data_IF_569033205467
#
_entry.id   IF_569033205467
#
_cell.length_a   1.000
_cell.length_b   1.000
_cell.length_c   1.000
_cell.angle_alpha   90.00
_cell.angle_beta   90.00
_cell.angle_gamma   90.00
#
_symmetry.space_group_name_H-M   'P 1'
#
loop_
_entity.id
_entity.type
_entity.pdbx_description
1 polymer ?
#
# COMPACT_ATOMS: atom_id res chain seq x y z
N UNK A 1 78.79 -2.03 13.53
CA UNK A 1 77.88 -1.29 13.38
C UNK A 1 76.53 -1.70 12.34
N UNK A 2 75.45 -2.45 12.96
CA UNK A 2 74.66 -3.18 12.45
C UNK A 2 73.45 -2.29 12.58
N UNK A 3 72.68 -1.68 11.72
CA UNK A 3 71.00 -1.09 11.50
C UNK A 3 70.50 -1.86 11.75
N UNK A 4 69.80 -2.45 12.91
CA UNK A 4 68.38 -3.09 12.54
C UNK A 4 66.75 -1.82 12.54
N UNK A 5 66.58 -2.17 11.10
CA UNK A 5 65.45 -1.79 10.40
C UNK A 5 64.16 -2.45 11.31
N UNK A 6 63.40 -1.76 12.04
CA UNK A 6 61.65 -2.15 12.39
C UNK A 6 61.06 -1.53 11.31
N UNK A 7 60.44 -2.38 10.53
CA UNK A 7 59.47 -2.73 9.94
C UNK A 7 57.86 -2.61 10.69
N UNK A 8 57.42 -1.30 10.73
CA UNK A 8 56.20 -1.04 11.48
C UNK A 8 54.84 -1.56 10.12
N UNK A 9 54.54 -2.97 10.87
CA UNK A 9 53.12 -3.13 10.05
C UNK A 9 51.94 -2.54 10.64
N UNK A 10 51.46 -2.01 9.81
CA UNK A 10 50.39 -0.94 9.64
C UNK A 10 49.32 -1.87 9.54
N UNK A 11 48.80 -3.03 10.27
CA UNK A 11 47.24 -3.99 9.90
C UNK A 11 46.50 -2.16 10.15
N UNK A 12 45.52 -2.12 9.09
CA UNK A 12 44.32 -2.00 8.23
C UNK A 12 43.58 -2.50 8.47
N UNK A 13 42.82 -2.60 9.64
CA UNK A 13 41.82 -3.40 9.78
C UNK A 13 40.63 -2.72 9.08
N UNK A 14 40.00 -3.14 7.73
CA UNK A 14 38.86 -2.69 7.31
C UNK A 14 37.70 -3.03 8.39
N UNK A 15 37.16 -2.63 9.39
CA UNK A 15 36.09 -2.78 9.83
C UNK A 15 35.22 -2.06 8.93
N UNK A 16 34.25 -2.98 8.27
CA UNK A 16 32.85 -2.24 7.25
C UNK A 16 32.20 -1.29 8.21
N UNK A 17 32.75 -0.16 8.57
CA UNK A 17 31.72 0.86 8.85
C UNK A 17 30.71 0.57 7.68
N UNK A 18 29.21 0.02 8.57
CA UNK A 18 27.84 0.03 7.44
C UNK A 18 27.75 1.79 8.36
N UNK A 19 27.99 2.20 6.90
CA UNK A 19 27.49 4.13 6.77
C UNK A 19 26.60 4.14 7.48
N UNK A 20 25.47 5.09 8.29
CA UNK A 20 24.15 5.00 8.04
C UNK A 20 23.89 6.07 7.05
N UNK A 21 22.82 4.97 6.87
CA UNK A 21 22.38 5.36 5.64
C UNK A 21 21.83 7.17 5.74
N UNK A 22 21.76 8.19 4.56
CA UNK A 22 20.55 9.03 4.47
C UNK A 22 19.58 8.49 3.20
N UNK A 23 18.45 9.25 3.81
CA UNK A 23 17.18 8.48 3.00
C UNK A 23 16.98 10.05 2.36
N UNK A 24 17.31 9.62 0.87
CA UNK A 24 17.00 10.72 -0.23
C UNK A 24 15.42 11.16 -0.82
N UNK A 25 15.34 11.79 -1.18
CA UNK A 25 14.48 12.54 -2.32
C UNK A 25 13.49 11.12 -3.46
N UNK A 26 14.72 10.35 -3.71
CA UNK A 26 14.46 9.63 -4.59
C UNK A 26 13.85 8.63 -4.39
N UNK A 27 12.86 8.22 -2.89
CA UNK A 27 12.25 7.70 -2.45
C UNK A 27 10.38 7.88 -2.64
N UNK A 28 10.75 9.53 -3.04
CA UNK A 28 9.24 10.06 -3.20
C UNK A 28 8.53 9.72 -4.49
N UNK A 29 7.23 9.22 -4.33
CA UNK A 29 6.24 8.89 -5.81
C UNK A 29 6.13 9.73 -6.43
N UNK A 30 6.19 9.28 -7.66
CA UNK A 30 5.82 9.70 -8.98
C UNK A 30 4.76 9.29 -9.32
N UNK A 31 3.82 9.89 -10.67
CA UNK A 31 3.00 9.60 -11.82
C UNK A 31 3.03 8.09 -12.37
N UNK A 32 2.54 7.24 -11.95
CA UNK A 32 2.60 5.61 -12.72
C UNK A 32 3.50 4.65 -11.14
N UNK A 33 3.78 4.90 -10.46
CA UNK A 33 4.29 4.40 -9.24
C UNK A 33 3.26 3.61 -8.64
N UNK A 34 3.25 2.37 -8.82
CA UNK A 34 2.78 1.58 -7.74
C UNK A 34 3.39 0.98 -6.32
N UNK A 35 2.67 1.89 -5.04
CA UNK A 35 2.99 1.05 -3.91
C UNK A 35 2.28 -0.10 -3.19
N UNK A 36 3.10 -1.39 -3.41
CA UNK A 36 2.61 -2.62 -2.65
C UNK A 36 2.74 -2.93 -1.05
N UNK A 37 1.99 -3.30 -0.69
CA UNK A 37 1.40 -3.49 0.86
C UNK A 37 0.82 -4.09 1.10
N UNK A 38 1.53 -5.37 1.91
CA UNK A 38 0.93 -6.79 2.10
C UNK A 38 0.73 -6.08 4.12
N UNK A 39 -0.41 -6.70 4.86
CA UNK A 39 -0.89 -6.16 6.28
C UNK A 39 -0.38 -7.73 7.03
N UNK A 40 -0.31 -7.46 8.29
CA UNK A 40 -0.32 -8.62 9.29
C UNK A 40 -1.24 -7.79 10.17
N UNK A 41 -2.81 -8.14 10.72
CA UNK A 41 -3.05 -7.53 11.46
C UNK A 41 -2.92 -8.66 12.73
N UNK A 42 -1.81 -9.47 12.94
CA UNK A 42 -1.90 -9.88 14.30
C UNK A 42 -0.58 -10.55 14.52
N UNK A 43 0.75 -9.13 14.40
CA UNK A 43 2.23 -9.76 14.22
C UNK A 43 2.26 -10.67 16.01
N UNK A 44 3.21 -11.46 15.56
CA UNK A 44 3.43 -11.82 16.81
C UNK A 44 5.03 -11.99 17.02
N UNK A 45 5.18 -11.32 18.98
CA UNK A 45 6.58 -10.90 18.99
C UNK A 45 7.10 -9.63 18.71
N UNK A 46 6.30 -8.95 18.02
CA UNK A 46 7.18 -7.77 17.71
C UNK A 46 7.05 -6.45 18.94
N UNK A 47 8.66 -6.36 19.18
CA UNK A 47 8.24 -5.24 20.42
C UNK A 47 9.42 -4.27 19.70
N UNK A 48 8.93 -2.95 19.85
CA UNK A 48 10.24 -1.73 19.38
C UNK A 48 11.13 -1.98 20.79
N UNK A 49 12.10 -2.00 20.20
CA UNK A 49 13.27 -1.79 20.62
C UNK A 49 13.87 -0.40 20.98
N UNK A 50 14.32 0.27 22.29
CA UNK A 50 14.75 1.54 22.89
C UNK A 50 15.62 2.09 21.73
N UNK A 51 15.93 3.26 21.66
CA UNK A 51 16.76 4.00 20.50
C UNK A 51 17.91 3.58 21.04
N UNK A 52 19.31 3.36 19.96
CA UNK A 52 20.36 3.23 20.02
C UNK A 52 21.47 3.94 19.29
N UNK A 53 22.48 4.18 19.33
CA UNK A 53 23.47 4.79 18.89
C UNK A 53 24.48 3.88 17.78
N UNK A 54 23.85 2.54 17.62
CA UNK A 54 24.58 1.55 17.23
C UNK A 54 23.92 0.46 16.42
N UNK A 55 23.89 -0.07 15.10
CA UNK A 55 22.85 -0.15 13.93
C UNK A 55 22.39 -1.59 14.61
N UNK A 56 21.31 -1.58 14.24
CA UNK A 56 19.96 -2.55 15.04
C UNK A 56 19.86 -3.69 13.61
N UNK A 57 19.08 -4.58 14.24
CA UNK A 57 19.06 -5.70 13.36
C UNK A 57 17.50 -5.82 13.82
N UNK A 58 16.05 -5.85 13.29
CA UNK A 58 15.34 -6.02 13.32
C UNK A 58 14.89 -7.24 12.13
N UNK A 59 14.08 -8.49 12.50
CA UNK A 59 13.84 -9.96 12.19
C UNK A 59 12.23 -10.01 12.16
N UNK A 60 11.81 -9.15 10.91
CA UNK A 60 10.35 -9.27 10.73
C UNK A 60 10.06 -10.21 9.78
N UNK A 61 10.78 -11.41 9.11
CA UNK A 61 10.60 -12.73 8.75
C UNK A 61 8.97 -13.42 9.07
N UNK A 62 8.83 -13.07 10.13
CA UNK A 62 7.75 -14.07 10.76
C UNK A 62 6.09 -13.50 9.95
N UNK A 63 6.25 -13.04 9.41
CA UNK A 63 5.19 -11.79 9.35
C UNK A 63 4.14 -12.32 7.97
N UNK A 64 3.01 -12.56 8.55
CA UNK A 64 1.85 -13.45 7.70
C UNK A 64 0.95 -12.52 7.15
N UNK A 65 0.69 -12.34 5.80
CA UNK A 65 -0.12 -11.87 5.12
C UNK A 65 -1.67 -12.22 5.48
N UNK A 66 -2.03 -11.38 6.23
CA UNK A 66 -3.89 -11.21 6.57
C UNK A 66 -4.30 -11.06 4.75
N UNK A 67 -3.68 -9.93 4.82
CA UNK A 67 -4.23 -8.70 3.42
C UNK A 67 -3.69 -8.54 2.35
N UNK A 68 -3.66 -7.35 1.26
CA UNK A 68 -2.59 -6.83 0.76
C UNK A 68 -3.47 -5.59 -0.20
N UNK A 69 -2.51 -4.65 0.21
CA UNK A 69 -3.39 -3.45 -0.87
C UNK A 69 -2.45 -2.88 -1.63
N UNK A 70 -2.77 -1.74 -2.81
CA UNK A 70 -2.41 -1.09 -3.68
C UNK A 70 -2.33 0.44 -3.52
N UNK A 71 -2.11 1.24 -3.68
CA UNK A 71 -1.73 2.13 -3.78
C UNK A 71 -1.08 2.79 -5.29
N UNK A 72 -2.13 3.34 -6.15
CA UNK A 72 -1.49 3.38 -7.54
C UNK A 72 -1.26 5.22 -7.30
N UNK A 73 -0.07 5.71 -7.82
CA UNK A 73 0.08 7.17 -7.66
C UNK A 73 -0.28 7.72 -9.41
N UNK A 74 -1.16 8.63 -9.40
CA UNK A 74 -2.14 9.34 -10.58
C UNK A 74 -1.74 10.93 -10.58
N UNK A 75 -1.38 11.32 -11.74
CA UNK A 75 -1.94 12.63 -11.82
C UNK A 75 -2.77 12.94 -11.67
N UNK A 76 -2.93 14.38 -10.58
CA UNK A 76 -3.83 14.94 -9.83
C UNK A 76 -4.96 15.31 -10.71
N UNK A 77 -4.45 15.93 -11.99
CA UNK A 77 -5.21 16.42 -12.92
C UNK A 77 -6.55 15.49 -13.34
N UNK A 78 -6.20 13.99 -12.97
CA UNK A 78 -7.49 13.28 -13.68
C UNK A 78 -8.41 12.93 -12.14
N UNK A 79 -8.22 13.44 -11.27
CA UNK A 79 -9.26 13.66 -10.18
C UNK A 79 -10.12 14.71 -10.24
N UNK A 80 -11.60 13.88 -10.29
CA UNK A 80 -12.58 15.29 -10.16
C UNK A 80 -12.91 16.47 -9.22
N UNK A 81 -12.10 15.98 -7.99
CA UNK A 81 -11.85 17.12 -7.09
C UNK A 81 -10.47 18.25 -7.16
N UNK A 82 -9.76 17.78 -8.29
CA UNK A 82 -8.40 18.91 -8.52
C UNK A 82 -8.78 19.91 -8.43
N UNK A 83 -9.89 20.93 -8.63
CA UNK A 83 -9.86 22.37 -8.32
C UNK A 83 -9.41 22.66 -6.92
N UNK A 84 -10.47 22.09 -6.24
CA UNK A 84 -10.08 21.87 -4.45
C UNK A 84 -8.94 21.92 -4.41
N UNK A 85 -7.71 20.94 -4.66
CA UNK A 85 -6.29 20.67 -4.67
C UNK A 85 -5.03 22.00 -5.28
N UNK A 86 -5.10 22.70 -6.37
CA UNK A 86 -4.98 23.25 -7.53
C UNK A 86 -3.37 23.00 -7.22
N UNK A 87 -2.56 22.82 -6.44
CA UNK A 87 -1.26 22.37 -5.75
C UNK A 87 -1.10 21.30 -6.22
N UNK A 88 -1.85 20.26 -6.12
CA UNK A 88 -1.53 18.49 -6.21
C UNK A 88 -0.90 18.31 -7.67
N UNK A 89 0.12 17.77 -7.06
CA UNK A 89 0.85 16.40 -8.51
C UNK A 89 0.09 15.03 -8.86
N UNK A 90 0.30 14.59 -7.49
CA UNK A 90 -0.30 13.09 -7.31
C UNK A 90 -1.75 13.16 -6.98
N UNK A 91 -2.65 12.07 -7.40
CA UNK A 91 -3.30 11.59 -6.79
C UNK A 91 -3.62 10.39 -5.96
N UNK A 92 -4.12 10.09 -5.20
CA UNK A 92 -4.01 8.20 -5.17
C UNK A 92 -5.68 8.02 -4.72
N UNK A 93 -6.21 6.47 -4.92
CA UNK A 93 -7.49 6.26 -4.05
C UNK A 93 -7.13 5.02 -3.31
N UNK A 94 -7.38 5.24 -1.96
CA UNK A 94 -7.64 3.79 -1.25
C UNK A 94 -9.10 3.71 -0.34
N UNK A 95 -9.48 3.13 -1.22
CA UNK A 95 -10.78 2.39 -0.48
C UNK A 95 -11.89 3.33 -1.19
N UNK A 96 -12.37 4.48 -0.52
CA UNK A 96 -13.64 4.97 -0.84
C UNK A 96 -12.98 6.49 -0.75
N UNK A 97 -11.98 6.40 -0.22
CA UNK A 97 -11.03 7.69 -0.23
C UNK A 97 -10.34 8.18 -1.46
N UNK A 98 -10.04 9.39 -1.66
CA UNK A 98 -9.07 10.16 -2.69
C UNK A 98 -8.29 11.40 -2.18
N UNK A 99 -6.89 10.97 -2.26
CA UNK A 99 -6.12 12.16 -1.17
C UNK A 99 -5.14 12.46 -2.46
N UNK A 100 -5.39 13.89 -2.29
CA UNK A 100 -4.42 14.80 -2.96
C UNK A 100 -2.87 15.30 -2.66
N UNK A 101 -2.03 14.85 -3.08
CA UNK A 101 -0.52 15.28 -2.91
C UNK A 101 0.19 16.25 -3.73
N UNK A 102 0.92 16.93 -2.62
CA UNK A 102 1.99 17.71 -3.24
C UNK A 102 3.13 17.50 -3.46
N UNK A 103 4.49 17.46 -4.39
CA UNK A 103 5.63 16.45 -4.01
C UNK A 103 6.23 18.05 -4.59
N UNK A 104 7.74 18.33 -3.50
CA UNK A 104 8.52 19.08 -3.92
C UNK A 104 10.02 18.18 -3.34
N UNK A 105 10.99 19.14 -3.46
CA UNK A 105 12.39 18.78 -3.46
C UNK A 105 12.61 18.20 -1.99
N UNK A 106 12.20 18.56 -1.04
CA UNK A 106 12.07 18.47 0.41
C UNK A 106 11.07 17.18 0.77
N UNK A 107 9.56 17.51 0.73
CA UNK A 107 8.79 16.82 1.14
C UNK A 107 7.66 16.69 0.03
N UNK A 108 6.78 15.21 0.48
CA UNK A 108 5.49 14.82 0.06
C UNK A 108 4.26 15.34 0.92
N UNK A 109 3.43 16.21 0.69
CA UNK A 109 2.61 16.70 1.55
C UNK A 109 1.18 16.59 0.91
N UNK A 110 0.08 15.73 2.15
CA UNK A 110 -1.26 15.75 1.49
C UNK A 110 -1.65 17.34 1.80
N UNK A 111 -2.39 18.07 0.55
CA UNK A 111 -3.18 19.29 0.92
C UNK A 111 -4.76 18.81 1.09
N UNK A 112 -4.80 17.33 1.19
CA UNK A 112 -6.16 17.34 1.35
C UNK A 112 -6.82 15.89 0.76
N UNK A 113 -7.85 15.90 0.88
CA UNK A 113 -8.42 14.52 0.55
C UNK A 113 -9.94 14.67 0.64
N UNK A 114 -10.44 13.50 0.12
CA UNK A 114 -12.22 13.64 -0.38
C UNK A 114 -12.54 12.23 0.30
N UNK A 115 -13.62 12.07 1.20
CA UNK A 115 -13.74 11.29 2.07
C UNK A 115 -14.79 11.26 3.02
N UNK A 116 -14.77 10.49 4.21
CA UNK A 116 -15.56 10.36 5.72
C UNK A 116 -14.84 10.49 6.71
N UNK A 117 -14.41 12.08 6.97
CA UNK A 117 -13.56 12.10 7.95
C UNK A 117 -13.71 11.63 9.59
N UNK A 118 -15.05 11.55 9.51
CA UNK A 118 -15.86 11.23 11.06
C UNK A 118 -16.30 9.99 10.94
N UNK A 119 -16.35 9.21 10.13
CA UNK A 119 -17.39 8.04 9.77
C UNK A 119 -18.56 8.20 9.75
N UNK A 120 -19.23 9.25 9.70
CA UNK A 120 -20.33 9.83 9.73
C UNK A 120 -21.27 9.41 8.20
N UNK A 121 -20.99 8.67 7.27
CA UNK A 121 -21.34 8.50 6.47
C UNK A 121 -21.05 9.83 5.35
N UNK A 122 -20.77 10.69 5.48
CA UNK A 122 -21.10 11.90 4.77
C UNK A 122 -19.29 12.39 4.24
N UNK A 123 -19.30 12.23 2.55
CA UNK A 123 -18.14 12.51 1.83
C UNK A 123 -18.16 13.57 1.67
N UNK A 124 -17.07 14.48 2.01
CA UNK A 124 -16.23 15.84 2.46
C UNK A 124 -14.91 15.85 1.62
N UNK A 125 -15.32 17.05 1.25
CA UNK A 125 -13.55 17.75 0.56
C UNK A 125 -12.91 18.31 2.08
N UNK A 126 -11.86 17.66 2.00
CA UNK A 126 -11.18 18.29 3.55
C UNK A 126 -10.14 18.89 2.99
N UNK A 127 -9.66 20.06 3.07
CA UNK A 127 -8.07 20.79 2.95
C UNK A 127 -7.30 21.36 3.92
N UNK A 128 -6.52 20.60 3.75
CA UNK A 128 -5.32 20.68 5.27
C UNK A 128 -4.89 22.38 5.54
N UNK A 129 -4.80 22.43 6.12
CA UNK A 129 -3.79 23.99 6.54
C UNK A 129 -3.38 24.11 8.35
N UNK A 130 -1.81 24.15 8.08
CA UNK A 130 -0.92 23.82 6.38
C UNK A 130 -1.57 22.34 5.98
N UNK A 131 -0.75 21.88 5.28
CA UNK A 131 -0.63 20.63 4.44
C UNK A 131 -0.31 19.22 5.28
N UNK A 132 -0.41 18.50 5.00
CA UNK A 132 -0.11 17.49 6.32
C UNK A 132 1.45 16.71 5.61
N UNK A 133 2.33 16.79 6.19
CA UNK A 133 3.93 16.22 5.30
C UNK A 133 3.96 14.80 5.75
N UNK A 134 3.89 14.57 4.90
CA UNK A 134 3.54 12.37 4.80
C UNK A 134 5.44 12.25 4.60
N UNK A 135 5.97 12.61 3.73
CA UNK A 135 7.47 12.13 3.90
C UNK A 135 8.18 13.70 3.57
N UNK A 136 9.57 13.40 4.56
CA UNK A 136 10.39 14.58 3.96
C UNK A 136 11.76 13.78 4.20
N UNK A 137 12.59 14.46 3.13
CA UNK A 137 14.31 14.16 2.76
C UNK A 137 14.84 14.81 2.12
N UNK A 138 16.35 15.27 2.43
CA UNK A 138 17.06 13.86 2.86
C UNK A 138 16.72 14.24 4.41
N UNK A 139 16.64 12.71 5.15
CA UNK A 139 16.56 12.74 6.73
C UNK A 139 18.07 11.26 6.62
N UNK A 140 18.08 11.91 8.09
CA UNK A 140 19.12 11.10 8.94
C UNK A 140 19.00 10.89 10.13
N UNK A 141 19.80 9.73 10.67
CA UNK A 141 19.41 9.46 11.89
C UNK A 141 20.06 11.17 12.79
N UNK A 142 18.74 10.77 13.82
CA UNK A 142 18.73 12.12 15.12
C UNK A 142 17.95 13.36 14.22
N UNK A 143 17.65 13.30 12.86
CA UNK A 143 16.61 14.05 12.44
C UNK A 143 15.58 14.41 13.55
N UNK A 144 15.39 15.09 13.91
CA UNK A 144 13.87 15.72 14.75
C UNK A 144 13.35 16.51 13.82
N UNK A 145 11.67 16.43 13.97
CA UNK A 145 10.70 17.68 13.26
C UNK A 145 9.41 17.13 13.87
N UNK A 146 8.84 18.41 14.59
CA UNK A 146 7.61 18.82 14.72
C UNK A 146 6.90 19.79 13.58
N UNK A 147 5.55 18.79 13.58
CA UNK A 147 4.51 19.42 12.66
C UNK A 147 3.21 19.57 13.13
N UNK A 148 2.36 20.37 12.55
CA UNK A 148 0.95 20.61 12.66
C UNK A 148 0.21 20.57 11.69
N UNK A 149 -0.89 20.45 11.51
CA UNK A 149 -2.19 20.49 10.26
C UNK A 149 -3.21 20.49 10.78
N UNK A 150 -4.28 20.52 10.07
CA UNK A 150 -5.68 20.80 10.59
C UNK A 150 -6.43 20.78 9.59
N UNK A 151 -7.70 20.89 9.39
CA UNK A 151 -8.85 21.17 8.72
C UNK A 151 -9.83 21.49 9.47
N UNK A 152 -10.82 22.30 8.32
CA UNK A 152 -12.10 22.59 8.93
C UNK A 152 -13.37 22.80 7.34
N UNK A 153 -13.77 21.98 7.86
CA UNK A 153 -15.04 21.71 6.94
C UNK A 153 -16.54 21.75 7.05
N UNK A 154 -16.97 22.48 6.51
CA UNK A 154 -19.01 22.65 6.95
C UNK A 154 -19.94 21.83 5.51
N UNK A 155 -20.91 21.53 6.15
CA UNK A 155 -21.55 20.95 5.58
C UNK A 155 -23.38 21.06 5.80
N UNK A 156 -24.00 21.32 4.93
CA UNK A 156 -25.66 21.08 5.48
C UNK A 156 -26.13 19.81 6.41
N UNK A 157 -26.53 19.99 7.53
CA UNK A 157 -27.19 18.93 8.38
C UNK A 157 -27.73 18.27 7.90
N UNK A 158 -28.57 18.01 6.54
CA UNK A 158 -29.81 17.54 6.13
C UNK A 158 -28.65 16.17 5.24
N UNK A 159 -27.23 16.88 4.94
CA UNK A 159 -26.38 15.03 4.71
C UNK A 159 -26.04 14.45 5.07
N UNK A 160 -25.94 14.59 6.84
CA UNK A 160 -25.94 13.61 8.02
C UNK A 160 -27.14 12.43 7.80
N UNK A 161 -26.83 11.45 7.82
CA UNK A 161 -27.46 10.06 7.70
C UNK A 161 -28.06 9.89 9.59
N UNK A 162 -29.29 10.29 9.12
CA UNK A 162 -30.29 9.88 10.49
C UNK A 162 -30.20 11.17 11.20
N UNK A 163 -29.76 12.34 10.81
CA UNK A 163 -29.64 14.02 11.43
C UNK A 163 -30.47 14.18 12.44
N UNK A 164 -32.25 13.29 11.79
CA UNK A 164 -33.07 13.82 12.51
C UNK A 164 -33.20 13.04 14.09
N UNK A 165 -32.40 12.16 14.25
CA UNK A 165 -32.19 11.42 15.42
C UNK A 165 -31.31 12.50 16.30
N UNK A 166 -30.62 13.60 15.97
CA UNK A 166 -30.16 14.50 16.71
C UNK A 166 -30.78 15.71 17.98
N UNK A 167 -30.48 15.37 19.14
CA UNK A 167 -30.99 15.68 20.08
C UNK A 167 -30.89 17.87 20.22
N UNK A 168 -30.83 18.04 19.06
CA UNK A 168 -30.18 19.22 18.83
C UNK A 168 -31.04 19.95 17.00
N UNK A 169 -31.40 21.39 17.16
CA UNK A 169 -31.56 21.63 15.53
C UNK A 169 -30.20 22.54 15.44
N UNK A 170 -29.87 22.08 14.16
CA UNK A 170 -28.56 23.20 13.42
C UNK A 170 -29.22 22.68 11.95
N UNK A 171 -28.56 24.27 11.23
CA UNK A 171 -28.73 24.68 9.90
C UNK A 171 -27.66 23.86 9.13
N UNK A 172 -26.50 23.51 10.18
CA UNK A 172 -25.19 23.22 9.17
C UNK A 172 -24.33 22.55 10.58
N UNK A 173 -23.62 21.31 10.05
CA UNK A 173 -22.57 21.00 10.78
C UNK A 173 -21.09 21.33 10.07
N UNK A 174 -20.25 21.23 11.03
CA UNK A 174 -18.38 21.32 10.56
C UNK A 174 -17.71 20.51 11.53
N UNK A 175 -17.02 19.67 10.89
CA UNK A 175 -15.94 18.92 11.61
C UNK A 175 -14.74 19.73 11.09
N UNK A 176 -13.92 20.14 12.45
CA UNK A 176 -12.70 20.58 12.57
C UNK A 176 -11.75 19.56 13.22
N UNK A 177 -10.58 19.64 12.72
CA UNK A 177 -9.70 18.62 13.09
C UNK A 177 -8.26 19.17 13.01
N UNK A 178 -7.59 18.95 14.45
CA UNK A 178 -6.32 19.19 14.63
C UNK A 178 -5.11 18.48 14.83
N UNK A 179 -4.29 18.23 13.96
CA UNK A 179 -2.52 17.44 14.48
C UNK A 179 -1.75 17.99 14.86
N UNK A 180 -1.00 17.50 16.06
CA UNK A 180 0.13 18.08 16.25
C UNK A 180 0.93 16.46 16.09
N UNK A 181 2.25 16.23 15.46
CA UNK A 181 3.31 15.22 15.17
C UNK A 181 4.74 15.43 15.79
N UNK A 182 5.27 14.48 16.04
CA UNK A 182 7.00 14.76 16.30
C UNK A 182 7.11 13.66 15.83
N UNK A 183 8.40 13.86 14.91
CA UNK A 183 8.98 12.97 13.82
C UNK A 183 10.21 12.58 14.74
N UNK A 184 10.63 11.76 14.83
CA UNK A 184 12.30 11.36 15.58
C UNK A 184 13.00 9.89 14.51
N UNK A 185 13.94 10.43 13.72
CA UNK A 185 15.06 9.03 13.55
C UNK A 185 15.40 8.90 14.63
N UNK A 186 15.32 8.22 15.53
CA UNK A 186 15.67 7.56 16.84
C UNK A 186 16.39 5.94 16.89
N UNK A 187 16.61 5.02 15.42
CA UNK A 187 17.64 4.48 14.98
C UNK A 187 17.94 4.01 13.15
N UNK A 188 18.59 3.19 13.32
CA UNK A 188 19.41 2.68 12.02
C UNK A 188 19.77 1.55 12.06
N UNK A 189 19.71 0.55 10.73
CA UNK A 189 20.22 -0.77 10.44
C UNK A 189 19.81 -1.48 10.06
N UNK A 190 19.64 -3.18 9.92
CA UNK A 190 18.87 -3.68 9.33
C UNK A 190 17.60 -4.29 9.32
N UNK A 191 16.41 -4.23 8.21
CA UNK A 191 14.87 -4.74 8.22
C UNK A 191 14.98 -5.94 7.39
N UNK A 192 14.63 -7.32 8.15
CA UNK A 192 14.02 -8.29 7.02
C UNK A 192 12.55 -8.43 7.21
N UNK A 193 11.88 -8.57 5.95
CA UNK A 193 10.91 -9.16 6.05
C UNK A 193 10.37 -10.04 5.17
N UNK A 194 9.38 -10.46 5.17
CA UNK A 194 8.71 -11.44 4.00
C UNK A 194 9.46 -11.45 2.42
N UNK A 195 10.48 -11.93 1.90
CA UNK A 195 10.83 -11.87 0.59
C UNK A 195 12.55 -11.00 1.04
N UNK A 196 12.84 -10.40 1.95
CA UNK A 196 14.36 -9.62 1.72
C UNK A 196 14.57 -8.91 2.82
N UNK A 197 15.92 -8.65 3.00
CA UNK A 197 16.56 -7.45 4.27
C UNK A 197 16.81 -6.28 3.29
N UNK A 198 16.97 -5.22 3.56
CA UNK A 198 17.19 -3.84 3.70
C UNK A 198 17.48 -3.06 4.57
N UNK A 199 18.42 -2.28 4.41
CA UNK A 199 19.15 -1.16 5.20
C UNK A 199 18.31 -0.29 5.19
N UNK A 200 17.96 0.26 6.68
CA UNK A 200 17.21 1.50 7.16
C UNK A 200 17.00 2.29 7.93
N UNK A 201 16.45 3.56 8.21
CA UNK A 201 16.22 4.32 8.75
C UNK A 201 14.81 3.73 9.14
N UNK A 202 14.81 3.99 11.01
CA UNK A 202 13.57 3.85 11.77
C UNK A 202 13.23 5.20 12.03
N UNK A 203 12.04 5.56 11.75
CA UNK A 203 11.25 7.12 11.99
C UNK A 203 10.27 6.55 13.09
N UNK A 204 10.30 7.15 14.50
CA UNK A 204 9.16 6.94 15.50
C UNK A 204 8.15 8.63 15.26
N UNK A 205 7.08 8.46 14.51
CA UNK A 205 6.09 9.24 14.72
C UNK A 205 5.11 9.03 16.21
N UNK A 206 5.30 10.47 16.55
CA UNK A 206 3.90 10.37 17.91
C UNK A 206 2.98 11.51 17.33
N UNK A 207 1.56 11.04 17.00
CA UNK A 207 0.92 12.07 16.75
C UNK A 207 -0.11 12.22 17.63
N UNK A 208 -0.61 13.32 18.00
CA UNK A 208 -1.68 13.63 18.83
C UNK A 208 -2.77 14.75 17.94
N UNK A 209 -3.77 13.60 17.71
CA UNK A 209 -5.38 14.08 16.83
C UNK A 209 -6.18 14.64 17.90
N UNK A 210 -7.09 15.91 17.60
CA UNK A 210 -8.54 16.26 17.78
C UNK A 210 -9.25 16.48 16.99
N UNK A 211 -10.30 15.86 16.84
CA UNK A 211 -11.13 15.85 15.72
C UNK A 211 -12.86 16.03 16.24
N UNK A 212 -13.34 17.50 16.29
CA UNK A 212 -14.66 17.64 17.30
C UNK A 212 -15.77 17.97 15.82
N UNK A 213 -17.00 18.08 16.32
CA UNK A 213 -17.88 18.50 15.50
C UNK A 213 -18.88 19.73 16.14
N UNK A 214 -19.08 20.32 15.31
CA UNK A 214 -20.08 22.00 15.92
C UNK A 214 -21.14 22.03 15.02
N UNK A 215 -22.04 22.19 15.75
CA UNK A 215 -23.49 22.54 15.02
C UNK A 215 -23.43 24.30 15.07
N UNK A 216 -24.36 24.69 13.98
CA UNK A 216 -24.79 25.73 13.72
C UNK A 216 -26.23 26.02 13.95
N UNK A 217 -26.12 26.81 15.26
CA UNK A 217 -27.85 26.68 15.99
C UNK A 217 -27.75 28.10 16.64
N UNK A 218 -28.84 28.54 15.45
CA UNK A 218 -29.45 29.90 15.90
C UNK A 218 -29.92 30.16 17.24
N UNK A 219 -30.01 31.21 17.69
CA UNK A 219 -28.61 32.78 17.46
C UNK A 219 -27.64 32.29 18.16
N UNK A 220 -27.10 31.41 18.61
CA UNK A 220 -26.25 31.05 19.63
C UNK A 220 -24.83 31.15 18.45
N UNK A 221 -25.23 30.51 17.12
CA UNK A 221 -23.91 30.24 16.64
C UNK A 221 -23.64 28.78 16.16
N UNK A 222 -22.04 28.89 16.24
CA UNK A 222 -21.28 27.42 15.76
C UNK A 222 -20.88 26.56 17.48
N UNK A 223 -21.41 25.18 18.01
CA UNK A 223 -21.33 25.47 19.10
C UNK A 223 -20.87 23.87 19.05
N UNK A 224 -19.93 23.64 20.39
CA UNK A 224 -19.75 21.91 20.11
C UNK A 224 -20.43 21.12 20.55
N UNK A 225 -21.02 20.10 19.77
CA UNK A 225 -21.64 19.29 19.73
C UNK A 225 -21.18 17.91 19.52
N UNK A 226 -19.74 17.78 19.56
CA UNK A 226 -19.20 16.32 19.83
C UNK A 226 -20.05 15.49 20.33
N UNK A 227 -19.76 15.51 21.59
CA UNK A 227 -20.08 14.41 22.98
C UNK A 227 -21.42 14.12 22.85
N UNK A 228 -22.58 14.58 22.23
CA UNK A 228 -24.01 15.01 22.18
C UNK A 228 -24.43 13.98 20.10
N UNK A 229 -23.40 13.97 19.53
CA UNK A 229 -23.26 13.06 18.73
C UNK A 229 -22.62 11.82 18.59
N UNK A 230 -21.52 11.65 19.61
CA UNK A 230 -21.01 10.57 19.79
C UNK A 230 -22.49 9.15 20.58
N UNK A 231 -23.24 10.24 21.29
CA UNK A 231 -24.41 9.64 21.92
C UNK A 231 -25.13 8.96 20.70
N UNK A 232 -25.24 9.11 19.84
CA UNK A 232 -26.13 8.68 18.72
C UNK A 232 -25.04 8.57 17.69
N UNK A 233 -23.60 8.48 17.20
CA UNK A 233 -22.86 7.99 16.17
C UNK A 233 -21.84 7.35 17.12
N UNK A 234 -21.98 6.75 17.79
CA UNK A 234 -20.54 6.07 18.63
C UNK A 234 -19.56 5.49 18.22
N UNK A 235 -19.48 4.96 16.76
CA UNK A 235 -18.65 4.20 16.14
C UNK A 235 -18.33 5.80 15.25
N UNK A 236 -18.37 6.89 15.05
CA UNK A 236 -17.44 7.86 15.05
C UNK A 236 -16.21 8.27 15.13
N UNK A 237 -15.14 8.45 14.20
CA UNK A 237 -13.94 9.27 14.38
C UNK A 237 -13.75 10.67 15.91
N UNK A 238 -14.43 10.77 16.63
CA UNK A 238 -14.54 12.13 17.08
C UNK A 238 -13.72 11.87 18.27
N UNK A 239 -13.10 13.07 18.99
CA UNK A 239 -12.73 12.88 20.06
C UNK A 239 -11.06 13.59 20.11
N UNK A 240 -10.34 12.60 21.03
CA UNK A 240 -8.73 12.66 20.71
C UNK A 240 -7.96 11.57 21.16
N UNK A 241 -7.20 11.24 19.84
CA UNK A 241 -6.14 10.66 20.10
C UNK A 241 -4.55 10.52 20.08
N UNK A 242 -4.25 9.42 20.62
CA UNK A 242 -2.14 9.69 20.46
C UNK A 242 -1.98 8.25 20.01
N UNK A 243 -1.00 8.58 18.79
CA UNK A 243 -1.11 7.66 18.05
C UNK A 243 0.35 7.30 17.74
N UNK A 244 1.55 6.12 17.94
CA UNK A 244 2.95 5.64 17.98
C UNK A 244 3.54 5.00 16.96
N UNK A 245 3.58 5.37 15.81
CA UNK A 245 4.23 4.62 14.91
C UNK A 245 5.19 4.34 14.52
N UNK A 246 5.78 3.42 13.86
CA UNK A 246 6.83 3.44 13.39
C UNK A 246 7.29 3.04 12.11
N UNK A 247 8.10 4.07 11.15
CA UNK A 247 8.25 3.64 9.80
C UNK A 247 9.70 3.36 9.78
N UNK A 248 10.04 2.51 8.48
CA UNK A 248 11.05 1.69 8.34
C UNK A 248 11.52 2.19 6.96
N UNK A 249 12.14 3.27 6.84
CA UNK A 249 12.21 3.99 5.44
C UNK A 249 13.91 3.63 4.90
N UNK A 250 13.73 3.48 3.53
CA UNK A 250 15.23 2.76 2.40
C UNK A 250 15.37 2.94 1.15
N UNK A 251 16.17 3.74 0.51
CA UNK A 251 16.55 4.28 -0.55
C UNK A 251 16.23 3.32 -1.46
N UNK A 252 16.07 1.50 -1.16
CA UNK A 252 15.84 0.84 -2.10
C UNK A 252 13.84 0.78 -2.61
N UNK A 253 13.37 1.88 -1.93
CA UNK A 253 11.61 1.45 -2.06
C UNK A 253 11.72 2.92 -1.86
N UNK A 254 10.36 3.05 -2.67
CA UNK A 254 9.30 4.43 -2.76
C UNK A 254 8.21 4.33 -1.24
N UNK A 255 7.62 3.19 -1.43
CA UNK A 255 7.01 2.79 0.39
C UNK A 255 8.31 2.65 0.98
N UNK A 256 7.22 2.55 2.59
CA UNK A 256 8.30 2.52 3.84
C UNK A 256 8.05 1.24 3.95
N UNK A 257 9.55 0.16 4.05
CA UNK A 257 9.50 -1.63 4.00
C UNK A 257 8.55 -1.97 5.01
N UNK A 258 8.57 -1.19 6.48
CA UNK A 258 7.70 -1.74 7.55
C UNK A 258 6.77 -0.02 7.85
N UNK A 259 5.89 -0.18 7.98
CA UNK A 259 4.85 0.59 9.39
C UNK A 259 4.28 -0.19 10.10
N UNK A 260 5.10 0.21 11.79
CA UNK A 260 4.58 -0.63 12.59
C UNK A 260 3.66 0.53 13.39
N UNK A 261 2.56 -0.34 13.66
CA UNK A 261 1.17 0.54 14.69
C UNK A 261 1.51 -0.33 16.22
N UNK A 262 1.54 0.91 16.90
CA UNK A 262 1.77 0.26 18.39
C UNK A 262 0.71 0.55 19.46
N UNK A 263 0.18 -0.43 20.20
CA UNK A 263 -0.72 -0.08 21.49
C UNK A 263 -0.50 0.85 22.21
N UNK A 264 -1.24 1.43 23.06
CA UNK A 264 -1.14 2.27 24.23
C UNK A 264 0.43 2.23 24.61
N UNK A 265 1.18 0.69 25.11
CA UNK A 265 2.59 0.91 25.79
C UNK A 265 3.64 1.49 24.74
N UNK A 266 3.33 2.03 23.87
CA UNK A 266 4.21 2.76 22.14
C UNK A 266 5.28 1.69 22.19
N UNK A 267 5.23 0.10 22.61
CA UNK A 267 6.22 -0.78 22.17
C UNK A 267 6.13 -2.01 21.25
N UNK A 268 4.67 -2.81 21.97
CA UNK A 268 3.84 -3.89 21.37
C UNK A 268 3.14 -3.60 20.40
N UNK A 269 3.86 -3.96 19.26
CA UNK A 269 3.03 -3.78 17.41
C UNK A 269 1.92 -4.76 18.01
N UNK A 270 1.11 -4.63 17.22
CA UNK A 270 -0.08 -5.05 17.30
C UNK A 270 -1.00 -5.07 16.08
N UNK A 271 -0.03 -4.30 14.33
CA UNK A 271 -0.54 -4.26 12.87
C UNK A 271 0.68 -3.79 12.32
N UNK A 272 1.51 -4.18 11.30
CA UNK A 272 2.47 -4.05 10.58
C UNK A 272 1.93 -4.30 9.08
N UNK A 273 2.33 -3.28 8.40
CA UNK A 273 1.84 -2.98 6.91
C UNK A 273 3.25 -2.86 7.05
N UNK A 274 3.72 -3.79 5.59
CA UNK A 274 5.41 -4.09 4.92
C UNK A 274 4.91 -3.95 3.81
N UNK A 275 6.36 -3.70 2.97
CA UNK A 275 6.54 -3.91 1.52
C UNK A 275 6.28 -5.25 0.78
N UNK A 276 4.74 -5.55 -0.36
CA UNK A 276 4.79 -6.37 -0.66
C UNK A 276 5.63 -7.33 -1.72
N UNK A 277 6.52 -7.68 -1.40
CA UNK A 277 7.69 -7.62 -2.45
C UNK A 277 7.23 -9.27 -3.14
N UNK A 278 6.08 -9.76 -3.18
CA UNK A 278 5.61 -10.95 -3.97
C UNK A 278 4.81 -10.40 -4.84
N UNK A 279 4.33 -9.12 -4.90
CA UNK A 279 3.03 -8.81 -5.27
C UNK A 279 4.04 -8.04 -6.46
N UNK A 280 5.48 -7.57 -6.49
CA UNK A 280 6.07 -6.99 -7.54
C UNK A 280 6.81 -8.23 -8.09
N UNK A 281 7.11 -9.23 -7.70
CA UNK A 281 7.53 -10.31 -8.43
C UNK A 281 6.75 -10.86 -9.63
N UNK A 282 5.56 -11.21 -8.64
CA UNK A 282 4.14 -11.52 -9.79
C UNK A 282 3.16 -11.00 -10.60
N UNK A 283 3.98 -9.51 -10.51
CA UNK A 283 3.56 -8.71 -11.89
C UNK A 283 4.31 -8.96 -12.79
N UNK A 284 4.27 -10.26 -13.40
CA UNK A 284 3.52 -10.44 -14.85
C UNK A 284 1.95 -9.47 -14.53
N UNK A 285 2.01 -8.55 -15.49
CA UNK A 285 0.68 -8.21 -15.50
C UNK A 285 -0.68 -9.19 -15.73
N UNK A 286 -1.54 -9.27 -15.02
CA UNK A 286 -2.12 -10.11 -15.28
C UNK A 286 -3.33 -9.09 -16.40
N UNK A 287 -2.98 -9.81 -17.78
CA UNK A 287 -3.80 -9.54 -18.73
C UNK A 287 -4.67 -10.06 -18.44
N UNK A 288 -5.90 -9.07 -18.32
CA UNK A 288 -7.19 -9.26 -17.92
C UNK A 288 -7.44 -10.70 -19.24
N UNK A 289 -7.22 -11.81 -19.31
CA UNK A 289 -7.30 -12.57 -20.22
C UNK A 289 -8.36 -12.20 -21.21
N UNK A 290 -8.39 -11.77 -22.36
CA UNK A 290 -9.16 -10.64 -23.18
C UNK A 290 -10.51 -11.79 -23.17
N UNK A 291 -10.16 -13.36 -23.40
CA UNK A 291 -11.18 -14.50 -23.66
C UNK A 291 -11.29 -15.33 -22.68
N UNK A 292 -12.43 -15.44 -22.44
CA UNK A 292 -12.70 -16.66 -21.25
C UNK A 292 -12.81 -18.20 -22.25
N UNK A 293 -11.91 -18.64 -21.18
CA UNK A 293 -11.79 -20.67 -21.81
C UNK A 293 -12.10 -21.26 -20.83
N UNK A 294 -12.56 -22.22 -21.41
CA UNK A 294 -12.50 -23.47 -20.42
C UNK A 294 -12.23 -24.74 -21.37
N UNK A 295 -12.33 -25.60 -20.29
CA UNK A 295 -11.75 -27.20 -20.78
C UNK A 295 -12.70 -28.25 -19.89
N UNK A 296 -13.34 -29.37 -21.17
CA UNK A 296 -14.03 -30.24 -20.61
C UNK A 296 -13.54 -31.29 -20.85
N UNK A 297 -14.22 -32.54 -20.49
CA UNK A 297 -14.52 -32.94 -19.28
C UNK A 297 -13.22 -32.23 -18.36
N UNK A 298 -13.82 -32.08 -16.99
CA UNK A 298 -12.44 -32.01 -16.11
C UNK A 298 -12.69 -32.86 -14.54
N UNK A 299 -12.48 -33.68 -14.26
CA UNK A 299 -11.31 -34.08 -14.98
C UNK A 299 -11.37 -34.89 -16.26
N UNK A 300 -10.29 -35.28 -16.85
CA UNK A 300 -10.43 -35.27 -18.06
C UNK A 300 -9.47 -36.78 -18.59
N UNK A 301 -10.48 -37.72 -19.29
CA UNK A 301 -9.84 -39.01 -19.68
C UNK A 301 -8.78 -39.07 -20.68
N UNK A 302 -8.88 -39.66 -22.12
CA UNK A 302 -8.49 -39.35 -23.41
C UNK A 302 -7.93 -38.26 -24.34
N UNK A 303 -9.52 -37.51 -23.78
CA UNK A 303 -9.50 -36.20 -24.80
C UNK A 303 -10.04 -35.38 -23.43
N UNK A 304 -9.36 -34.22 -24.40
CA UNK A 304 -9.91 -33.02 -23.68
C UNK A 304 -10.28 -31.87 -24.63
N UNK A 305 -11.38 -31.24 -24.61
CA UNK A 305 -11.93 -30.29 -25.32
C UNK A 305 -11.38 -28.98 -24.69
N UNK A 306 -10.87 -27.98 -25.36
CA UNK A 306 -10.84 -26.08 -25.15
C UNK A 306 -12.03 -25.75 -25.83
N UNK A 307 -12.65 -24.76 -24.97
CA UNK A 307 -13.36 -24.52 -25.77
C UNK A 307 -13.22 -22.69 -25.77
N UNK A 308 -13.06 -21.85 -26.01
CA UNK A 308 -13.25 -20.61 -26.37
C UNK A 308 -14.37 -19.34 -26.28
N UNK A 309 -14.02 -18.43 -25.90
CA UNK A 309 -15.23 -17.17 -26.19
C UNK A 309 -15.02 -16.62 -27.73
N UNK A 310 -15.25 -15.63 -28.06
CA UNK A 310 -15.47 -15.06 -29.38
C UNK A 310 -14.32 -14.18 -29.51
N UNK A 311 -13.31 -15.38 -30.45
CA UNK A 311 -11.99 -15.33 -31.13
C UNK A 311 -12.09 -13.72 -32.21
N UNK A 312 -10.91 -12.82 -32.18
CA UNK A 312 -10.74 -12.25 -33.04
C UNK A 312 -10.06 -13.35 -34.55
N UNK A 313 -10.22 -12.98 -35.79
CA UNK A 313 -9.31 -13.77 -36.71
C UNK A 313 -7.79 -13.54 -36.50
N UNK A 314 -7.62 -14.52 -36.19
CA UNK A 314 -5.41 -14.50 -36.38
C UNK A 314 -5.19 -16.22 -36.16
N UNK A 315 -3.69 -16.19 -36.24
CA UNK A 315 -3.27 -17.24 -35.75
C UNK A 315 -2.80 -17.75 -34.24
N UNK A 316 -3.12 -19.04 -34.03
CA UNK A 316 -3.46 -19.04 -32.46
C UNK A 316 -2.71 -20.27 -31.84
N UNK A 317 -1.84 -20.41 -31.05
CA UNK A 317 -1.12 -21.56 -30.60
C UNK A 317 -1.99 -21.69 -29.23
N UNK A 318 -1.86 -23.17 -29.25
CA UNK A 318 -2.63 -24.02 -28.23
C UNK A 318 -1.67 -25.04 -27.46
N UNK A 319 -0.76 -24.39 -26.18
CA UNK A 319 -0.06 -24.95 -25.51
C UNK A 319 -0.40 -25.59 -24.03
N UNK A 320 -0.13 -26.76 -23.55
CA UNK A 320 -0.01 -27.42 -22.71
C UNK A 320 0.81 -28.06 -21.87
N UNK A 321 0.80 -27.44 -20.20
CA UNK A 321 2.20 -27.97 -19.77
C UNK A 321 1.84 -28.40 -18.69
N UNK A 322 3.01 -29.22 -18.00
CA UNK A 322 2.89 -30.22 -16.55
C UNK A 322 3.11 -28.87 -15.42
N UNK A 323 3.13 -29.69 -14.50
CA UNK A 323 3.50 -28.64 -12.81
C UNK A 323 4.60 -28.12 -13.05
N UNK A 324 5.40 -28.63 -13.59
CA UNK A 324 6.96 -28.45 -14.03
C UNK A 324 7.39 -27.55 -14.92
N UNK A 325 6.07 -26.96 -15.80
CA UNK A 325 6.58 -26.07 -16.60
C UNK A 325 6.83 -27.00 -18.27
N UNK A 326 6.71 -27.89 -18.44
CA UNK A 326 7.24 -28.12 -19.18
C UNK A 326 6.34 -28.54 -20.81
N UNK A 327 6.05 -28.35 -21.77
CA UNK A 327 5.24 -27.91 -22.65
C UNK A 327 5.11 -29.70 -22.99
N UNK A 328 4.19 -30.21 -23.28
CA UNK A 328 3.78 -31.64 -23.26
C UNK A 328 3.30 -31.68 -24.67
N UNK A 329 2.50 -30.76 -24.70
CA UNK A 329 1.85 -30.53 -26.93
C UNK A 329 1.53 -28.90 -27.10
N UNK A 330 1.77 -28.50 -28.36
CA UNK A 330 0.94 -27.44 -28.56
C UNK A 330 0.88 -28.08 -30.61
N UNK A 331 -0.14 -27.09 -30.58
CA UNK A 331 -0.92 -26.64 -31.61
C UNK A 331 -1.22 -25.21 -32.47
N UNK A 332 -0.86 -25.53 -33.75
CA UNK A 332 -1.20 -24.17 -34.31
C UNK A 332 -2.67 -24.60 -34.64
N UNK A 333 -3.16 -23.32 -35.00
CA UNK A 333 -4.68 -23.01 -35.51
C UNK A 333 -4.28 -21.51 -36.72
N UNK A 334 -4.57 -21.79 -38.03
CA UNK A 334 -4.23 -20.74 -38.70
C UNK A 334 -5.22 -19.99 -38.89
N UNK A 335 -5.86 -18.55 -38.86
CA UNK A 335 -7.22 -17.78 -39.22
C UNK A 335 -8.28 -18.23 -38.72
N UNK A 336 -7.90 -19.17 -37.17
CA UNK A 336 -9.12 -18.96 -35.82
C UNK A 336 -10.02 -17.56 -35.63
N UNK A 337 -11.84 -18.10 -35.55
CA UNK A 337 -11.86 -16.48 -35.21
C UNK A 337 -13.31 -17.42 -34.55
N UNK A 338 -13.81 -16.19 -34.06
CA UNK A 338 -15.50 -17.04 -33.32
C UNK A 338 -15.23 -17.61 -31.75
N UNK A 339 -16.30 -18.77 -31.48
CA UNK A 339 -16.18 -19.39 -30.80
C UNK A 339 -15.49 -20.73 -31.32
N UNK A 340 -14.59 -21.19 -30.91
CA UNK A 340 -13.75 -22.63 -31.20
C UNK A 340 -13.81 -23.37 -30.20
N UNK A 341 -13.91 -24.79 -30.38
CA UNK A 341 -14.14 -26.00 -29.40
C UNK A 341 -12.59 -26.68 -30.36
N UNK A 342 -11.32 -26.61 -29.48
CA UNK A 342 -10.59 -27.19 -30.02
C UNK A 342 -10.02 -28.40 -28.69
N UNK A 343 -9.56 -29.82 -29.88
CA UNK A 343 -9.41 -30.68 -28.89
C UNK A 343 -7.69 -31.40 -29.13
N UNK A 344 -7.45 -31.73 -27.85
CA UNK A 344 -5.83 -32.65 -27.17
C UNK A 344 -6.40 -33.89 -26.92
N UNK A 345 -5.48 -34.89 -27.50
CA UNK A 345 -5.70 -36.02 -27.24
C UNK A 345 -4.85 -36.31 -26.12
N UNK A 346 -4.94 -36.96 -25.00
CA UNK A 346 -3.66 -37.29 -24.23
C UNK A 346 -3.67 -38.62 -23.52
N UNK A 347 -3.79 -39.18 -24.87
CA UNK A 347 -3.49 -41.10 -24.28
C UNK A 347 -2.69 -41.81 -23.80
N UNK A 348 -1.59 -40.83 -23.96
CA UNK A 348 0.16 -41.14 -23.28
C UNK A 348 0.17 -40.57 -22.21
N UNK A 349 -0.58 -39.56 -21.75
CA UNK A 349 -0.49 -38.24 -20.55
C UNK A 349 -0.43 -39.13 -19.16
N UNK A 350 0.64 -38.90 -18.35
CA UNK A 350 0.46 -39.53 -16.75
C UNK A 350 -0.95 -39.10 -15.86
N UNK A 351 -1.44 -38.89 -15.23
CA UNK A 351 -2.87 -39.10 -14.42
C UNK A 351 -1.86 -37.83 -13.97
N UNK A 352 -2.96 -36.58 -13.27
CA UNK A 352 -2.24 -35.24 -12.95
C UNK A 352 -3.07 -34.00 -13.41
N UNK A 353 -2.15 -32.62 -12.44
CA UNK A 353 -2.77 -31.28 -12.90
C UNK A 353 -1.97 -30.88 -14.33
N UNK A 354 -2.26 -30.15 -14.74
CA UNK A 354 -2.07 -29.61 -16.63
C UNK A 354 -2.58 -28.61 -16.33
N UNK A 355 -1.99 -27.29 -17.10
CA UNK A 355 -2.46 -26.02 -17.96
C UNK A 355 -2.21 -25.93 -19.08
N UNK A 356 -3.60 -25.47 -19.41
CA UNK A 356 -4.01 -25.30 -20.77
C UNK A 356 -3.43 -23.83 -21.47
N UNK A 357 -2.96 -23.31 -22.49
CA UNK A 357 -2.61 -21.89 -22.74
C UNK A 357 -3.30 -21.64 -24.15
N UNK A 358 -4.21 -20.40 -24.64
CA UNK A 358 -4.10 -20.16 -25.75
C UNK A 358 -3.38 -18.99 -25.86
N UNK A 359 -2.78 -18.56 -26.84
CA UNK A 359 -1.87 -17.51 -27.39
C UNK A 359 -1.97 -17.08 -28.81
N UNK A 360 -1.69 -15.83 -29.02
CA UNK A 360 -1.77 -15.40 -30.63
C UNK A 360 -0.63 -14.41 -30.68
N UNK A 361 -0.26 -14.03 -31.82
CA UNK A 361 0.91 -13.35 -31.93
C UNK A 361 1.25 -11.61 -31.27
N UNK A 362 0.16 -11.60 -30.71
CA UNK A 362 -0.13 -10.38 -29.83
C UNK A 362 0.31 -10.52 -28.40
N UNK A 363 0.22 -11.86 -27.50
CA UNK A 363 0.83 -12.87 -26.83
C UNK A 363 -0.40 -13.66 -25.98
N UNK A 364 -0.45 -13.89 -24.73
CA UNK A 364 -1.66 -14.85 -24.05
C UNK A 364 -3.02 -13.99 -24.46
N UNK A 365 -3.83 -15.17 -25.01
CA UNK A 365 -5.30 -14.88 -24.80
C UNK A 365 -6.21 -15.76 -23.72
N UNK A 366 -5.49 -16.73 -23.54
CA UNK A 366 -6.42 -17.52 -22.13
C UNK A 366 -6.03 -18.77 -21.29
N UNK A 367 -5.91 -18.97 -20.45
CA UNK A 367 -5.39 -20.02 -19.57
C UNK A 367 -6.41 -20.72 -18.85
N UNK A 368 -6.20 -21.96 -18.32
CA UNK A 368 -7.07 -22.65 -17.72
C UNK A 368 -6.04 -24.11 -16.60
N UNK A 369 -6.80 -24.51 -15.71
CA UNK A 369 -5.83 -25.55 -15.59
C UNK A 369 -7.26 -26.61 -15.57
N UNK A 370 -6.56 -27.45 -15.47
CA UNK A 370 -7.62 -29.46 -15.59
C UNK A 370 -6.10 -30.95 -15.09
N UNK A 371 -7.54 -31.28 -14.23
CA UNK A 371 -6.64 -32.58 -14.12
C UNK A 371 -6.76 -33.63 -15.37
N UNK A 372 -5.82 -34.62 -15.06
CA UNK A 372 -6.06 -35.97 -16.08
C UNK A 372 -6.44 -37.17 -15.34
N UNK A 373 -7.04 -37.85 -15.21
CA UNK A 373 -7.23 -38.87 -14.77
C UNK A 373 -6.41 -40.46 -15.16
#
# INVERSE_FOLDING_TARGET
MSRLGIFLLVIILRSGLSGQITVTQDIFPQVGDTLHYAVDDQPVNIIMTPPDFAPQNWDFSGLKQASSFDIIMEDAQTGPEFPTFPGAQLVYTLGADRTYLEVNGQNVTELGFVGDPAGLGVRLNSVYYPGYIQMRAPVQFFDLAATSSGFLTAFPTGNLPGASQLPFIADSLRIRMSTSRLDAIDAFGNLTIPGGTFEVLREKRTRYREQRIDGKIAPLGWLDVTDLTLTYYPTAYLGVDTLVTYYFWSNQSKEPIAICFTDNSQLRVVKVQYKNIQASTTALKKEELAIPVSVYPNPAGEVLHLRTGDLALDNYRLSVYDLLGREIVHKEYDQLSGHADLTVRMDAWTSGTYFCTLSNTHGLIGQVRFMKE
#
